data_IF_928152812733
#
_entry.id   IF_928152812733
#
_cell.length_a   1.000
_cell.length_b   1.000
_cell.length_c   1.000
_cell.angle_alpha   90.00
_cell.angle_beta   90.00
_cell.angle_gamma   90.00
#
_symmetry.space_group_name_H-M   'P 1'
#
loop_
_entity.id
_entity.type
_entity.pdbx_description
1 polymer ?
2 non-polymer ?
3 non-polymer ?
4 water ?
#
# COMPACT_ATOMS: atom_id res chain seq x y z
N UNK A 2 -12.63 3.22 -34.42
CA UNK A 2 -11.83 2.11 -33.85
C UNK A 2 -11.41 2.49 -32.43
N UNK A 3 -11.54 1.56 -31.49
CA UNK A 3 -11.16 1.84 -30.11
C UNK A 3 -10.21 0.75 -29.67
N UNK A 4 -9.22 1.08 -28.82
CA UNK A 4 -8.35 0.06 -28.27
C UNK A 4 -9.16 -0.73 -27.25
N UNK A 5 -8.86 -2.05 -27.09
CA UNK A 5 -9.51 -2.83 -26.05
C UNK A 5 -9.09 -2.19 -24.73
N UNK A 6 -9.92 -2.38 -23.71
CA UNK A 6 -9.53 -1.96 -22.38
C UNK A 6 -8.60 -2.98 -21.75
N UNK A 7 -7.59 -2.53 -20.99
CA UNK A 7 -6.61 -3.45 -20.45
C UNK A 7 -7.17 -4.33 -19.33
N UNK A 8 -6.59 -5.54 -19.22
CA UNK A 8 -6.82 -6.48 -18.13
C UNK A 8 -5.73 -6.39 -17.07
N UNK A 9 -4.58 -5.85 -17.47
CA UNK A 9 -3.45 -5.67 -16.57
C UNK A 9 -2.73 -4.38 -16.94
N UNK A 10 -2.12 -3.73 -15.95
CA UNK A 10 -1.25 -2.59 -16.15
C UNK A 10 0.02 -2.81 -15.33
N UNK A 11 1.05 -2.04 -15.65
CA UNK A 11 2.22 -1.98 -14.80
C UNK A 11 2.34 -0.62 -14.15
N UNK A 12 2.77 -0.70 -12.89
CA UNK A 12 2.86 0.44 -11.99
C UNK A 12 4.28 0.52 -11.45
N UNK A 13 4.92 1.68 -11.61
CA UNK A 13 6.20 2.00 -10.99
C UNK A 13 5.93 2.75 -9.68
N UNK A 14 6.61 2.32 -8.64
CA UNK A 14 6.63 3.00 -7.35
C UNK A 14 8.08 3.40 -7.08
N UNK A 15 8.29 4.66 -6.79
CA UNK A 15 9.62 5.09 -6.32
C UNK A 15 9.53 5.77 -4.98
N UNK A 16 10.53 5.59 -4.15
CA UNK A 16 10.66 6.32 -2.90
C UNK A 16 12.10 6.79 -2.78
N UNK A 17 12.24 8.09 -2.52
CA UNK A 17 13.59 8.67 -2.36
C UNK A 17 13.58 9.81 -1.34
N UNK A 18 14.35 9.60 -0.27
CA UNK A 18 14.65 10.66 0.67
C UNK A 18 15.83 11.45 0.14
N UNK A 19 15.56 12.64 -0.35
CA UNK A 19 16.49 13.47 -1.12
C UNK A 19 17.51 14.23 -0.24
N UNK A 20 17.35 14.14 1.08
CA UNK A 20 18.30 14.76 2.00
C UNK A 20 18.43 16.26 1.79
N UNK A 21 17.34 16.91 1.37
CA UNK A 21 17.25 18.36 1.22
C UNK A 21 18.27 18.89 0.22
N UNK A 22 18.70 18.04 -0.75
CA UNK A 22 19.60 18.48 -1.76
C UNK A 22 18.95 18.35 -3.12
N UNK A 23 19.28 19.19 -4.11
CA UNK A 23 18.76 18.99 -5.45
C UNK A 23 19.29 17.70 -6.06
N UNK A 24 18.51 17.08 -6.97
CA UNK A 24 18.95 15.85 -7.58
C UNK A 24 20.06 16.13 -8.61
N UNK A 25 20.75 15.07 -9.04
CA UNK A 25 21.73 15.22 -10.10
C UNK A 25 21.02 15.35 -11.45
N UNK A 26 21.79 15.61 -12.52
CA UNK A 26 21.24 15.92 -13.83
C UNK A 26 20.50 14.72 -14.42
N UNK A 27 20.96 13.50 -14.13
CA UNK A 27 20.33 12.31 -14.68
C UNK A 27 19.86 11.38 -13.55
N UNK A 28 18.57 11.00 -13.61
CA UNK A 28 18.00 10.13 -12.60
C UNK A 28 17.23 8.98 -13.29
N UNK A 29 17.49 8.79 -14.58
CA UNK A 29 16.78 7.76 -15.34
C UNK A 29 16.96 6.35 -14.78
N UNK A 30 18.09 6.02 -14.13
CA UNK A 30 18.30 4.67 -13.65
C UNK A 30 17.19 4.29 -12.66
N UNK A 31 16.69 5.28 -11.94
CA UNK A 31 15.59 5.04 -10.99
C UNK A 31 14.34 4.46 -11.69
N UNK A 32 13.91 5.17 -12.73
CA UNK A 32 12.68 4.83 -13.45
C UNK A 32 12.86 3.59 -14.30
N UNK A 33 14.10 3.22 -14.60
CA UNK A 33 14.46 1.99 -15.29
C UNK A 33 14.65 0.79 -14.37
N UNK A 34 14.54 0.96 -13.04
CA UNK A 34 14.76 -0.16 -12.13
C UNK A 34 16.13 -0.81 -12.37
N UNK A 35 17.17 0.02 -12.42
CA UNK A 35 18.55 -0.43 -12.58
C UNK A 35 19.37 -0.11 -11.33
N UNK A 36 20.22 -1.06 -10.95
CA UNK A 36 21.10 -0.85 -9.81
C UNK A 36 21.28 -2.18 -9.11
N UNK A 37 20.94 -2.24 -7.84
CA UNK A 37 21.08 -3.46 -7.06
C UNK A 37 19.70 -3.99 -6.72
N UNK A 38 19.63 -5.28 -6.43
CA UNK A 38 18.41 -5.98 -6.03
C UNK A 38 17.80 -6.74 -7.20
N UNK A 39 16.46 -6.75 -7.21
CA UNK A 39 15.70 -7.36 -8.28
C UNK A 39 15.42 -6.27 -9.31
N UNK A 40 16.20 -6.33 -10.40
CA UNK A 40 16.22 -5.26 -11.38
C UNK A 40 15.48 -5.68 -12.65
N UNK A 41 15.16 -4.68 -13.46
CA UNK A 41 14.34 -4.86 -14.66
C UNK A 41 15.26 -5.20 -15.84
N UNK A 42 14.77 -6.09 -16.70
CA UNK A 42 15.52 -6.51 -17.87
C UNK A 42 15.73 -5.35 -18.84
N UNK A 43 16.93 -5.28 -19.37
CA UNK A 43 17.31 -4.24 -20.34
C UNK A 43 16.39 -4.18 -21.55
N UNK A 44 15.82 -5.32 -21.94
CA UNK A 44 15.00 -5.36 -23.13
C UNK A 44 13.69 -4.58 -22.94
N UNK A 45 13.34 -4.24 -21.69
CA UNK A 45 12.15 -3.46 -21.36
C UNK A 45 12.37 -1.95 -21.25
N UNK A 46 13.60 -1.47 -21.48
CA UNK A 46 13.91 -0.10 -21.14
C UNK A 46 13.02 0.92 -21.84
N UNK A 47 12.59 0.62 -23.09
CA UNK A 47 11.78 1.61 -23.78
C UNK A 47 10.28 1.48 -23.55
N UNK A 48 9.87 0.46 -22.83
CA UNK A 48 8.48 0.14 -22.60
C UNK A 48 8.01 0.96 -21.41
N UNK A 49 7.09 1.90 -21.60
CA UNK A 49 6.66 2.75 -20.49
C UNK A 49 5.80 1.93 -19.54
N UNK A 50 5.92 2.17 -18.24
CA UNK A 50 4.92 1.76 -17.28
C UNK A 50 3.66 2.58 -17.53
N UNK A 51 2.52 1.98 -17.14
CA UNK A 51 1.26 2.68 -17.30
C UNK A 51 1.11 3.89 -16.37
N UNK A 52 1.56 3.71 -15.13
CA UNK A 52 1.43 4.68 -14.05
C UNK A 52 2.77 4.75 -13.32
N UNK A 53 3.28 5.94 -13.06
CA UNK A 53 4.46 6.16 -12.23
C UNK A 53 4.05 6.95 -11.00
N UNK A 54 4.38 6.42 -9.81
CA UNK A 54 4.09 7.06 -8.55
C UNK A 54 5.40 7.31 -7.85
N UNK A 55 5.68 8.58 -7.63
CA UNK A 55 6.97 9.01 -7.13
C UNK A 55 6.82 9.66 -5.75
N UNK A 56 7.37 9.01 -4.71
CA UNK A 56 7.34 9.54 -3.36
C UNK A 56 8.71 10.08 -2.98
N UNK A 57 8.74 11.31 -2.50
CA UNK A 57 9.96 11.91 -1.98
C UNK A 57 9.75 12.31 -0.53
N UNK A 58 10.88 12.36 0.18
CA UNK A 58 10.98 12.90 1.53
C UNK A 58 12.18 13.83 1.54
N UNK A 59 12.14 14.81 2.45
CA UNK A 59 13.18 15.82 2.51
C UNK A 59 13.43 16.41 1.12
N UNK A 60 12.34 16.67 0.40
CA UNK A 60 12.35 17.17 -0.97
C UNK A 60 12.48 18.68 -0.94
N UNK A 61 13.59 19.24 -1.49
CA UNK A 61 13.79 20.71 -1.40
C UNK A 61 13.18 21.51 -2.54
N UNK A 62 12.67 20.81 -3.54
CA UNK A 62 12.24 21.42 -4.81
C UNK A 62 10.80 21.93 -4.67
N UNK A 63 10.41 22.83 -5.56
CA UNK A 63 9.00 23.16 -5.71
C UNK A 63 8.33 22.02 -6.49
N UNK A 64 6.99 21.97 -6.39
CA UNK A 64 6.25 21.02 -7.19
C UNK A 64 6.57 21.24 -8.66
N UNK A 65 6.63 22.51 -9.11
CA UNK A 65 6.87 22.78 -10.50
C UNK A 65 8.24 22.23 -10.93
N UNK A 66 9.26 22.51 -10.10
CA UNK A 66 10.62 22.09 -10.42
C UNK A 66 10.73 20.56 -10.54
N UNK A 67 10.15 19.84 -9.59
CA UNK A 67 10.21 18.39 -9.58
C UNK A 67 9.41 17.80 -10.72
N UNK A 68 8.21 18.31 -11.01
CA UNK A 68 7.44 17.85 -12.15
C UNK A 68 8.21 17.97 -13.45
N UNK A 69 8.92 19.09 -13.62
CA UNK A 69 9.77 19.35 -14.79
C UNK A 69 10.73 18.17 -14.97
N UNK A 70 11.46 17.90 -13.88
CA UNK A 70 12.52 16.89 -13.89
C UNK A 70 11.92 15.52 -14.17
N UNK A 71 10.84 15.19 -13.49
CA UNK A 71 10.22 13.88 -13.70
C UNK A 71 9.73 13.69 -15.14
N UNK A 72 8.99 14.66 -15.66
CA UNK A 72 8.43 14.49 -17.01
C UNK A 72 9.54 14.40 -18.04
N UNK A 73 10.58 15.22 -17.90
CA UNK A 73 11.71 15.18 -18.81
C UNK A 73 12.39 13.82 -18.78
N UNK A 74 12.59 13.29 -17.56
CA UNK A 74 13.26 12.00 -17.41
C UNK A 74 12.45 10.92 -18.14
N UNK A 75 11.15 10.87 -17.89
CA UNK A 75 10.34 9.84 -18.55
C UNK A 75 10.30 10.04 -20.06
N UNK A 76 10.22 11.28 -20.52
CA UNK A 76 10.20 11.53 -21.96
C UNK A 76 11.48 10.99 -22.60
N UNK A 77 12.61 11.24 -21.95
CA UNK A 77 13.89 10.77 -22.45
C UNK A 77 13.90 9.26 -22.57
N UNK A 78 13.38 8.57 -21.58
CA UNK A 78 13.40 7.11 -21.55
C UNK A 78 12.48 6.52 -22.61
N UNK A 79 11.25 7.01 -22.65
CA UNK A 79 10.14 6.34 -23.31
C UNK A 79 9.69 7.05 -24.58
N UNK A 80 10.08 8.32 -24.77
CA UNK A 80 9.56 9.17 -25.84
C UNK A 80 8.07 9.47 -25.69
N UNK A 81 7.52 9.27 -24.50
CA UNK A 81 6.12 9.58 -24.19
C UNK A 81 6.09 10.78 -23.25
N UNK A 82 5.17 11.71 -23.52
CA UNK A 82 4.91 12.82 -22.62
C UNK A 82 3.80 12.42 -21.65
N UNK A 83 4.14 12.18 -20.38
CA UNK A 83 3.20 11.72 -19.40
C UNK A 83 2.29 12.85 -18.91
N UNK A 84 1.07 12.49 -18.52
CA UNK A 84 0.09 13.38 -17.94
C UNK A 84 0.19 13.32 -16.43
N UNK A 85 0.03 14.48 -15.81
CA UNK A 85 0.02 14.58 -14.38
C UNK A 85 -1.38 14.23 -13.86
N UNK A 86 -1.48 13.16 -13.05
CA UNK A 86 -2.73 12.78 -12.43
C UNK A 86 -2.95 13.57 -11.16
N UNK A 87 -1.92 13.65 -10.32
CA UNK A 87 -2.04 14.30 -9.03
C UNK A 87 -0.66 14.61 -8.49
N UNK A 88 -0.59 15.66 -7.67
CA UNK A 88 0.59 15.97 -6.89
C UNK A 88 0.11 16.54 -5.54
N UNK A 89 0.72 16.06 -4.46
CA UNK A 89 0.40 16.58 -3.14
C UNK A 89 1.63 16.58 -2.27
N UNK A 90 1.81 17.68 -1.55
CA UNK A 90 2.97 17.88 -0.70
C UNK A 90 2.52 18.27 0.71
N UNK A 91 3.15 17.63 1.74
CA UNK A 91 3.03 18.05 3.13
C UNK A 91 4.44 18.33 3.59
N UNK A 92 4.75 19.60 3.92
CA UNK A 92 6.09 19.96 4.33
C UNK A 92 7.06 19.60 3.20
N UNK A 93 7.94 18.65 3.42
CA UNK A 93 8.91 18.22 2.43
C UNK A 93 8.65 16.77 1.97
N UNK A 94 7.43 16.26 2.21
CA UNK A 94 6.97 14.95 1.85
C UNK A 94 6.02 15.07 0.65
N UNK A 95 6.33 14.43 -0.46
CA UNK A 95 5.59 14.68 -1.70
C UNK A 95 5.26 13.38 -2.43
N UNK A 96 4.11 13.41 -3.09
CA UNK A 96 3.73 12.33 -3.99
C UNK A 96 3.32 12.95 -5.34
N UNK A 97 3.84 12.34 -6.42
CA UNK A 97 3.50 12.66 -7.78
C UNK A 97 2.96 11.39 -8.46
N UNK A 98 1.82 11.50 -9.16
CA UNK A 98 1.32 10.41 -9.98
C UNK A 98 1.26 10.90 -11.43
N UNK A 99 1.94 10.16 -12.32
CA UNK A 99 1.98 10.40 -13.74
C UNK A 99 1.39 9.17 -14.45
N UNK A 100 0.70 9.41 -15.57
CA UNK A 100 0.16 8.31 -16.36
C UNK A 100 0.31 8.55 -17.84
N UNK A 101 0.32 7.42 -18.60
CA UNK A 101 0.34 7.51 -20.05
C UNK A 101 -0.83 8.37 -20.51
N UNK A 102 -0.67 9.18 -21.58
CA UNK A 102 -1.78 10.01 -22.05
C UNK A 102 -3.00 9.19 -22.45
N UNK A 103 -2.82 7.96 -22.92
CA UNK A 103 -3.97 7.12 -23.31
C UNK A 103 -4.89 6.80 -22.15
N UNK A 104 -4.40 6.96 -20.89
CA UNK A 104 -5.17 6.61 -19.71
C UNK A 104 -5.96 7.77 -19.10
N UNK A 105 -5.87 8.96 -19.71
CA UNK A 105 -6.46 10.14 -19.12
C UNK A 105 -7.97 9.95 -18.93
N UNK A 106 -8.66 9.29 -19.88
CA UNK A 106 -10.12 9.08 -19.73
C UNK A 106 -10.48 7.82 -18.97
N UNK A 107 -9.49 7.01 -18.56
CA UNK A 107 -9.70 5.83 -17.73
C UNK A 107 -9.60 6.15 -16.25
N UNK A 108 -9.01 7.30 -15.95
CA UNK A 108 -8.72 7.71 -14.59
C UNK A 108 -9.76 8.72 -14.13
N UNK A 109 -10.37 8.47 -12.96
CA UNK A 109 -11.37 9.36 -12.41
C UNK A 109 -11.32 9.32 -10.88
N UNK A 110 -12.17 10.10 -10.24
CA UNK A 110 -12.30 10.08 -8.77
C UNK A 110 -10.94 10.23 -8.10
N UNK A 111 -10.21 11.24 -8.51
CA UNK A 111 -8.89 11.47 -7.98
C UNK A 111 -8.99 12.19 -6.64
N UNK A 112 -8.30 11.65 -5.63
CA UNK A 112 -8.30 12.22 -4.28
C UNK A 112 -6.87 12.36 -3.80
N UNK A 113 -6.63 13.36 -2.95
CA UNK A 113 -5.36 13.57 -2.26
C UNK A 113 -5.67 13.87 -0.81
N UNK A 114 -4.71 13.54 0.05
CA UNK A 114 -4.82 13.88 1.46
C UNK A 114 -3.44 13.76 2.11
N UNK A 115 -3.35 14.22 3.37
CA UNK A 115 -2.14 14.13 4.17
C UNK A 115 -2.53 13.87 5.62
N UNK A 116 -1.59 13.32 6.37
CA UNK A 116 -1.70 13.12 7.80
C UNK A 116 -0.40 13.62 8.41
N UNK A 117 -0.51 14.46 9.43
CA UNK A 117 0.63 14.91 10.23
C UNK A 117 0.72 14.03 11.46
N UNK A 118 1.90 13.43 11.78
CA UNK A 118 1.88 12.45 12.88
C UNK A 118 2.26 12.88 14.29
N UNK A 119 3.01 13.95 14.44
CA UNK A 119 3.48 14.23 15.81
C UNK A 119 2.40 14.66 16.82
N UNK A 120 2.82 14.87 18.09
CA UNK A 120 2.07 15.61 19.12
C UNK A 120 3.01 16.74 19.50
N UNK A 121 2.59 18.00 19.26
CA UNK A 121 3.35 19.19 19.67
C UNK A 121 4.80 19.11 19.18
N UNK A 122 5.76 18.90 20.11
CA UNK A 122 7.17 18.61 19.80
C UNK A 122 7.33 17.84 18.50
N UNK A 123 6.71 16.64 18.49
CA UNK A 123 6.92 15.64 17.45
C UNK A 123 6.09 16.01 16.21
N UNK A 124 5.12 16.96 16.33
CA UNK A 124 4.37 17.42 15.17
C UNK A 124 5.18 18.49 14.45
N UNK A 125 5.40 18.28 13.15
CA UNK A 125 5.84 19.37 12.31
C UNK A 125 6.87 19.01 11.25
N UNK A 126 7.32 17.73 11.17
CA UNK A 126 7.85 17.35 9.89
C UNK A 126 7.57 15.93 9.43
N UNK A 127 7.00 15.03 10.20
CA UNK A 127 6.79 13.64 9.80
C UNK A 127 5.30 13.46 9.55
N UNK A 128 4.98 12.54 8.65
CA UNK A 128 3.64 12.19 8.32
C UNK A 128 3.58 11.52 6.97
N UNK A 129 2.46 11.72 6.26
CA UNK A 129 2.22 11.00 5.03
C UNK A 129 1.40 11.86 4.07
N UNK A 130 1.58 11.60 2.79
CA UNK A 130 0.71 12.10 1.75
C UNK A 130 0.14 10.89 1.01
N UNK A 131 -1.03 11.05 0.40
CA UNK A 131 -1.60 9.96 -0.37
C UNK A 131 -2.39 10.48 -1.55
N UNK A 132 -2.56 9.54 -2.49
CA UNK A 132 -3.36 9.73 -3.70
C UNK A 132 -4.19 8.48 -3.91
N UNK A 133 -5.43 8.65 -4.34
CA UNK A 133 -6.23 7.55 -4.84
C UNK A 133 -6.94 7.95 -6.10
N UNK A 134 -7.36 6.96 -6.89
CA UNK A 134 -8.19 7.19 -8.04
C UNK A 134 -8.77 5.84 -8.49
N UNK A 135 -9.76 5.91 -9.37
CA UNK A 135 -10.25 4.76 -10.12
C UNK A 135 -9.50 4.68 -11.45
N UNK A 136 -9.12 3.47 -11.85
CA UNK A 136 -8.63 3.18 -13.17
C UNK A 136 -9.64 2.20 -13.75
N UNK A 137 -10.49 2.68 -14.65
CA UNK A 137 -11.66 1.89 -15.08
C UNK A 137 -12.40 1.37 -13.84
N UNK A 138 -12.57 0.05 -13.69
CA UNK A 138 -13.32 -0.53 -12.58
C UNK A 138 -12.48 -0.81 -11.35
N UNK A 139 -11.22 -0.39 -11.33
CA UNK A 139 -10.29 -0.74 -10.26
C UNK A 139 -9.89 0.46 -9.44
N UNK A 140 -9.96 0.33 -8.11
CA UNK A 140 -9.55 1.42 -7.22
C UNK A 140 -8.10 1.21 -6.80
N UNK A 141 -7.36 2.30 -6.92
CA UNK A 141 -5.92 2.30 -6.61
C UNK A 141 -5.62 3.35 -5.52
N UNK A 142 -4.85 2.98 -4.52
CA UNK A 142 -4.39 3.93 -3.52
C UNK A 142 -2.90 3.86 -3.30
N UNK A 143 -2.33 5.00 -2.96
CA UNK A 143 -0.88 5.17 -2.84
C UNK A 143 -0.59 6.08 -1.64
N UNK A 144 0.29 5.60 -0.77
CA UNK A 144 0.69 6.35 0.43
C UNK A 144 2.20 6.46 0.45
N UNK A 145 2.69 7.70 0.59
CA UNK A 145 4.08 7.99 0.84
C UNK A 145 4.24 8.55 2.26
N UNK A 146 4.87 7.80 3.13
CA UNK A 146 5.06 8.21 4.51
C UNK A 146 6.53 8.40 4.85
N UNK A 147 6.79 9.44 5.65
CA UNK A 147 8.07 9.69 6.29
C UNK A 147 7.85 9.50 7.79
N UNK A 148 8.25 8.36 8.34
CA UNK A 148 7.99 8.02 9.71
C UNK A 148 9.13 8.50 10.63
N UNK A 149 8.88 8.47 11.93
CA UNK A 149 9.79 8.91 12.95
C UNK A 149 11.13 8.23 12.75
N UNK A 150 12.22 9.02 12.97
CA UNK A 150 13.58 8.48 12.80
C UNK A 150 14.11 7.97 14.13
N UNK A 151 15.22 7.25 14.06
CA UNK A 151 15.96 6.84 15.26
C UNK A 151 15.81 5.36 15.53
N UNK A 152 16.91 4.66 15.74
CA UNK A 152 16.84 3.25 16.01
C UNK A 152 15.99 2.86 17.21
N UNK A 153 15.88 3.74 18.20
CA UNK A 153 15.19 3.33 19.41
C UNK A 153 13.70 3.68 19.35
N UNK A 154 13.18 4.11 18.19
CA UNK A 154 11.80 4.57 18.06
C UNK A 154 10.91 3.71 17.16
N UNK A 155 11.13 2.41 17.15
CA UNK A 155 10.28 1.57 16.32
C UNK A 155 8.81 1.66 16.76
N UNK A 156 8.55 1.71 18.08
CA UNK A 156 7.16 1.81 18.54
C UNK A 156 6.50 3.08 18.01
N UNK A 157 7.22 4.21 18.01
CA UNK A 157 6.66 5.44 17.50
C UNK A 157 6.36 5.29 16.01
N UNK A 158 7.25 4.61 15.25
CA UNK A 158 6.94 4.38 13.87
C UNK A 158 5.64 3.58 13.73
N UNK A 159 5.46 2.56 14.54
CA UNK A 159 4.24 1.75 14.44
C UNK A 159 3.00 2.59 14.78
N UNK A 160 3.12 3.50 15.73
CA UNK A 160 2.05 4.42 16.06
C UNK A 160 1.77 5.40 14.92
N UNK A 161 2.83 5.90 14.25
CA UNK A 161 2.68 6.75 13.08
C UNK A 161 1.86 6.00 12.01
N UNK A 162 2.27 4.74 11.74
CA UNK A 162 1.56 3.91 10.79
C UNK A 162 0.06 3.87 11.13
N UNK A 163 -0.30 3.59 12.39
CA UNK A 163 -1.72 3.46 12.73
C UNK A 163 -2.43 4.80 12.53
N UNK A 164 -1.80 5.92 12.93
CA UNK A 164 -2.47 7.21 12.69
C UNK A 164 -2.71 7.46 11.21
N UNK A 165 -1.71 7.16 10.38
CA UNK A 165 -1.86 7.38 8.95
C UNK A 165 -3.00 6.51 8.42
N UNK A 166 -3.04 5.25 8.83
CA UNK A 166 -4.01 4.28 8.38
C UNK A 166 -5.42 4.79 8.71
N UNK A 167 -5.53 5.28 9.95
CA UNK A 167 -6.83 5.72 10.44
C UNK A 167 -7.33 6.99 9.80
N UNK A 168 -6.45 7.97 9.63
CA UNK A 168 -6.88 9.32 9.33
C UNK A 168 -6.71 9.81 7.89
N UNK A 169 -5.99 9.04 7.04
CA UNK A 169 -5.85 9.45 5.67
C UNK A 169 -7.17 9.19 4.97
N UNK A 170 -7.74 10.24 4.41
CA UNK A 170 -9.07 10.18 3.81
C UNK A 170 -8.95 10.10 2.31
N UNK A 171 -8.99 8.86 1.77
CA UNK A 171 -8.91 8.64 0.34
C UNK A 171 -10.02 7.66 -0.02
N UNK A 172 -10.28 7.55 -1.33
CA UNK A 172 -11.22 6.59 -1.84
C UNK A 172 -12.66 7.02 -1.61
N UNK A 173 -13.53 6.02 -1.73
CA UNK A 173 -14.98 6.25 -1.72
C UNK A 173 -15.46 6.51 -0.29
N UNK A 174 -15.93 7.74 -0.03
CA UNK A 174 -16.43 8.13 1.29
C UNK A 174 -17.67 7.35 1.70
N UNK A 175 -18.37 6.70 0.76
CA UNK A 175 -19.49 5.85 1.15
C UNK A 175 -19.05 4.60 1.89
N UNK A 176 -17.74 4.24 1.78
CA UNK A 176 -17.22 3.09 2.49
C UNK A 176 -16.88 3.48 3.93
N UNK A 177 -17.89 4.03 4.64
CA UNK A 177 -17.62 4.72 5.87
C UNK A 177 -16.96 3.86 6.94
N UNK A 178 -17.24 2.57 7.12
CA UNK A 178 -16.60 1.79 8.16
C UNK A 178 -15.14 1.39 7.88
N UNK A 179 -14.68 1.68 6.67
CA UNK A 179 -13.42 1.11 6.16
C UNK A 179 -12.35 2.18 6.11
N UNK A 180 -11.17 1.79 6.59
CA UNK A 180 -10.01 2.64 6.42
C UNK A 180 -9.28 2.35 5.12
N UNK A 181 -8.17 3.05 4.84
CA UNK A 181 -7.50 2.87 3.55
C UNK A 181 -7.05 1.43 3.33
N UNK A 182 -6.86 0.61 4.37
CA UNK A 182 -6.40 -0.76 4.15
C UNK A 182 -7.51 -1.66 3.56
N UNK A 183 -8.74 -1.13 3.43
CA UNK A 183 -9.81 -1.86 2.76
C UNK A 183 -10.45 -1.14 1.61
N UNK A 184 -10.10 0.10 1.32
CA UNK A 184 -10.81 0.87 0.30
C UNK A 184 -10.36 0.66 -1.13
N UNK A 185 -9.28 -0.07 -1.38
CA UNK A 185 -8.67 -0.14 -2.70
C UNK A 185 -8.44 -1.57 -3.14
N UNK A 186 -8.68 -1.81 -4.44
CA UNK A 186 -8.27 -3.08 -5.02
C UNK A 186 -6.78 -3.35 -4.78
N UNK A 187 -5.98 -2.31 -5.00
CA UNK A 187 -4.52 -2.36 -4.81
C UNK A 187 -4.13 -1.10 -4.01
N UNK A 188 -3.47 -1.32 -2.87
CA UNK A 188 -2.91 -0.25 -2.06
C UNK A 188 -1.39 -0.42 -2.01
N UNK A 189 -0.65 0.63 -2.35
CA UNK A 189 0.82 0.66 -2.23
C UNK A 189 1.22 1.68 -1.18
N UNK A 190 2.02 1.22 -0.23
CA UNK A 190 2.47 2.06 0.86
C UNK A 190 3.98 2.01 0.85
N UNK A 191 4.60 3.18 0.80
CA UNK A 191 6.03 3.27 0.58
C UNK A 191 6.52 4.51 1.32
N UNK A 192 7.83 4.71 1.33
CA UNK A 192 8.40 5.89 1.91
C UNK A 192 9.68 5.60 2.66
N UNK A 193 10.15 6.68 3.32
CA UNK A 193 11.19 6.55 4.35
C UNK A 193 10.54 6.12 5.67
N UNK A 194 10.28 4.81 5.73
CA UNK A 194 9.66 4.23 6.90
C UNK A 194 10.58 4.26 8.12
N UNK A 195 11.91 4.36 7.89
CA UNK A 195 12.86 4.66 8.96
C UNK A 195 13.09 3.53 9.96
N UNK A 196 12.64 2.30 9.66
CA UNK A 196 13.01 1.14 10.44
C UNK A 196 14.47 0.75 10.18
N UNK A 197 15.17 0.36 11.27
CA UNK A 197 16.60 0.17 11.28
C UNK A 197 16.99 -1.29 11.49
N UNK A 198 18.26 -1.54 11.21
CA UNK A 198 18.89 -2.81 11.52
C UNK A 198 19.32 -2.76 12.98
N UNK A 199 18.70 -3.56 13.84
CA UNK A 199 18.85 -3.47 15.26
C UNK A 199 19.93 -4.46 15.71
N UNK A 200 21.15 -3.98 15.63
CA UNK A 200 22.35 -4.69 16.05
C UNK A 200 23.16 -3.70 16.94
N UNK A 201 24.08 -4.18 17.80
CA UNK A 201 24.80 -3.26 18.65
C UNK A 201 25.62 -2.28 17.85
N UNK A 202 25.78 -1.06 18.40
CA UNK A 202 26.49 -0.07 17.62
C UNK A 202 27.95 -0.45 17.42
N UNK A 203 28.54 -1.22 18.33
CA UNK A 203 29.93 -1.63 18.16
C UNK A 203 30.10 -2.66 17.04
N UNK A 204 28.99 -3.17 16.47
CA UNK A 204 29.06 -4.01 15.29
C UNK A 204 29.00 -3.25 13.96
N UNK A 205 29.12 -1.93 13.96
CA UNK A 205 29.03 -1.14 12.75
C UNK A 205 29.97 -1.65 11.65
N UNK A 206 31.25 -1.85 11.95
CA UNK A 206 32.22 -2.24 10.93
C UNK A 206 31.90 -3.65 10.42
N UNK A 207 31.41 -4.53 11.30
CA UNK A 207 31.00 -5.88 10.90
C UNK A 207 29.87 -5.79 9.90
N UNK A 208 28.90 -4.92 10.19
CA UNK A 208 27.77 -4.74 9.28
C UNK A 208 28.25 -4.27 7.91
N UNK A 209 29.12 -3.26 7.89
CA UNK A 209 29.63 -2.78 6.62
C UNK A 209 30.33 -3.89 5.84
N UNK A 210 31.09 -4.72 6.53
CA UNK A 210 31.79 -5.78 5.79
C UNK A 210 30.78 -6.79 5.25
N UNK A 211 29.71 -7.11 6.00
CA UNK A 211 28.67 -7.98 5.47
C UNK A 211 28.09 -7.38 4.18
N UNK A 212 27.79 -6.09 4.21
CA UNK A 212 27.27 -5.39 3.03
C UNK A 212 28.22 -5.52 1.82
N UNK A 213 29.50 -5.29 2.05
CA UNK A 213 30.49 -5.35 1.00
C UNK A 213 30.54 -6.75 0.36
N UNK A 214 30.24 -7.79 1.14
CA UNK A 214 30.16 -9.17 0.70
C UNK A 214 28.82 -9.53 0.08
N UNK A 215 27.88 -8.55 0.09
CA UNK A 215 26.53 -8.82 -0.36
C UNK A 215 25.87 -9.98 0.36
N UNK A 216 26.09 -10.03 1.68
CA UNK A 216 25.57 -11.05 2.56
C UNK A 216 24.61 -10.36 3.50
N UNK A 217 23.34 -10.37 3.14
CA UNK A 217 22.35 -9.57 3.86
C UNK A 217 21.55 -10.34 4.90
N UNK A 218 21.66 -11.68 4.93
CA UNK A 218 20.78 -12.51 5.75
C UNK A 218 20.80 -12.17 7.23
N UNK A 219 22.01 -12.02 7.80
CA UNK A 219 22.12 -11.79 9.22
C UNK A 219 21.74 -10.34 9.55
N UNK A 220 21.72 -9.47 8.54
CA UNK A 220 21.24 -8.12 8.75
C UNK A 220 19.71 -8.07 8.67
N UNK A 221 19.11 -8.69 7.64
CA UNK A 221 17.64 -8.68 7.50
C UNK A 221 16.96 -9.36 8.69
N UNK A 222 17.62 -10.32 9.34
CA UNK A 222 17.03 -10.96 10.49
C UNK A 222 16.88 -9.99 11.66
N UNK A 223 17.57 -8.84 11.60
CA UNK A 223 17.46 -7.81 12.63
C UNK A 223 16.80 -6.53 12.11
N UNK A 224 16.22 -6.56 10.91
CA UNK A 224 15.53 -5.40 10.35
C UNK A 224 14.23 -5.22 11.15
N UNK A 225 14.02 -4.01 11.68
CA UNK A 225 12.91 -3.80 12.56
C UNK A 225 11.56 -3.93 11.83
N UNK A 226 11.48 -3.55 10.57
CA UNK A 226 10.21 -3.67 9.88
C UNK A 226 9.83 -5.14 9.69
N UNK A 227 10.78 -5.98 9.25
CA UNK A 227 10.50 -7.40 9.15
C UNK A 227 10.15 -8.02 10.51
N UNK A 228 10.85 -7.67 11.58
CA UNK A 228 10.60 -8.31 12.85
C UNK A 228 9.27 -7.79 13.42
N UNK A 229 8.98 -6.49 13.32
CA UNK A 229 7.71 -5.97 13.80
C UNK A 229 6.53 -6.57 13.00
N UNK A 230 6.70 -6.69 11.70
CA UNK A 230 5.66 -7.34 10.91
C UNK A 230 5.47 -8.78 11.34
N UNK A 231 6.56 -9.53 11.57
CA UNK A 231 6.43 -10.92 11.96
C UNK A 231 5.65 -11.07 13.26
N UNK A 232 5.80 -10.09 14.17
CA UNK A 232 5.12 -10.08 15.46
C UNK A 232 3.76 -9.37 15.40
N UNK A 233 3.31 -9.05 14.18
CA UNK A 233 2.00 -8.46 13.95
C UNK A 233 1.83 -7.17 14.70
N UNK A 234 2.92 -6.37 14.72
CA UNK A 234 2.86 -5.06 15.38
C UNK A 234 2.59 -3.90 14.43
N UNK A 235 2.72 -4.14 13.12
CA UNK A 235 2.63 -3.12 12.10
C UNK A 235 2.40 -3.82 10.75
N UNK A 236 1.79 -3.09 9.82
CA UNK A 236 1.64 -3.54 8.45
C UNK A 236 1.01 -4.93 8.34
N UNK A 237 0.04 -5.21 9.19
CA UNK A 237 -0.67 -6.49 9.14
C UNK A 237 -1.35 -6.63 7.77
N UNK A 238 -1.13 -7.78 7.12
CA UNK A 238 -1.77 -8.17 5.89
C UNK A 238 -1.22 -7.43 4.68
N UNK A 239 -0.04 -6.78 4.81
CA UNK A 239 0.70 -6.28 3.68
C UNK A 239 1.78 -7.26 3.24
N UNK A 240 2.24 -7.08 2.03
CA UNK A 240 3.34 -7.85 1.45
C UNK A 240 4.52 -6.95 1.15
N UNK A 241 5.70 -7.55 1.11
CA UNK A 241 6.91 -6.89 0.63
C UNK A 241 7.75 -7.92 -0.12
N UNK A 242 8.34 -7.50 -1.24
CA UNK A 242 9.24 -8.39 -1.96
C UNK A 242 10.50 -8.59 -1.13
N UNK A 243 11.15 -9.72 -1.33
CA UNK A 243 12.41 -10.01 -0.67
C UNK A 243 13.42 -8.94 -1.03
N UNK A 244 14.18 -8.51 -0.02
CA UNK A 244 15.21 -7.50 -0.15
C UNK A 244 16.53 -8.17 -0.55
N UNK A 245 17.08 -7.73 -1.70
CA UNK A 245 18.33 -8.29 -2.22
C UNK A 245 19.30 -7.18 -2.62
N UNK A 246 19.07 -5.96 -2.11
CA UNK A 246 19.90 -4.80 -2.35
C UNK A 246 20.48 -4.37 -1.01
N UNK A 247 21.60 -3.60 -1.06
CA UNK A 247 22.24 -3.14 0.15
C UNK A 247 21.37 -2.12 0.87
N UNK A 248 21.60 -1.98 2.19
CA UNK A 248 20.91 -0.91 2.91
C UNK A 248 21.05 0.42 2.19
N UNK A 249 19.98 1.24 2.20
CA UNK A 249 19.89 2.46 1.41
C UNK A 249 20.20 3.73 2.21
N UNK A 250 20.62 3.53 3.45
CA UNK A 250 20.89 4.62 4.39
C UNK A 250 21.97 4.09 5.35
N UNK A 251 22.88 4.91 5.89
CA UNK A 251 23.16 6.29 5.65
C UNK A 251 24.47 6.43 4.90
N UNK A 252 24.46 6.99 3.71
CA UNK A 252 25.67 7.13 2.88
C UNK A 252 26.29 8.52 3.08
N UNK A 253 27.60 8.59 2.92
CA UNK A 253 28.27 9.83 2.60
C UNK A 253 27.79 10.28 1.23
N UNK A 254 27.47 11.58 1.10
CA UNK A 254 27.06 12.12 -0.20
C UNK A 254 28.19 12.11 -1.23
N UNK A 255 27.79 12.00 -2.51
CA UNK A 255 28.63 12.13 -3.71
C UNK A 255 29.41 10.84 -4.01
N UNK A 256 29.30 9.82 -3.16
CA UNK A 256 29.82 8.50 -3.48
C UNK A 256 28.80 7.48 -3.04
N UNK A 257 28.92 6.17 -3.34
CA UNK A 257 28.22 5.13 -2.57
C UNK A 257 29.18 4.19 -1.89
N UNK A 258 30.43 4.61 -1.77
CA UNK A 258 31.46 3.73 -1.27
C UNK A 258 31.53 3.67 0.26
N UNK A 259 30.82 4.61 0.95
CA UNK A 259 30.96 4.77 2.37
C UNK A 259 29.60 4.99 3.06
N UNK A 260 29.39 4.19 4.09
CA UNK A 260 28.32 4.42 5.06
C UNK A 260 28.85 5.34 6.14
N UNK A 261 28.05 6.36 6.45
CA UNK A 261 28.29 7.33 7.52
C UNK A 261 27.38 6.99 8.68
N UNK A 262 27.92 6.28 9.68
CA UNK A 262 27.08 5.76 10.77
C UNK A 262 27.36 6.41 12.13
N UNK A 263 28.55 7.01 12.33
CA UNK A 263 28.98 7.45 13.66
C UNK A 263 28.09 8.59 14.16
N UNK A 264 27.97 8.69 15.49
CA UNK A 264 27.20 9.75 16.11
C UNK A 264 27.93 11.09 15.92
N UNK A 265 27.13 12.13 15.62
CA UNK A 265 27.61 13.48 15.37
C UNK A 265 26.61 14.48 15.97
N UNK A 266 27.03 15.72 16.24
CA UNK A 266 26.05 16.71 16.68
C UNK A 266 24.87 16.78 15.70
N UNK A 267 25.15 16.70 14.40
CA UNK A 267 24.10 16.79 13.39
C UNK A 267 23.10 15.62 13.42
N UNK A 268 23.48 14.49 14.02
CA UNK A 268 22.51 13.41 14.19
C UNK A 268 21.85 13.36 15.58
N UNK A 269 22.05 14.40 16.40
CA UNK A 269 21.59 14.37 17.77
C UNK A 269 22.36 13.35 18.60
N UNK A 270 23.64 13.13 18.20
CA UNK A 270 24.48 12.16 18.89
C UNK A 270 23.86 10.75 18.83
N UNK A 271 23.20 10.46 17.70
CA UNK A 271 22.70 9.13 17.42
C UNK A 271 23.56 8.43 16.39
N UNK A 272 23.73 7.12 16.56
CA UNK A 272 24.28 6.32 15.47
C UNK A 272 23.20 6.04 14.43
N UNK A 273 23.66 5.96 13.19
CA UNK A 273 22.81 5.52 12.09
C UNK A 273 23.47 4.29 11.43
N UNK A 274 23.35 3.15 12.07
CA UNK A 274 23.89 1.93 11.48
C UNK A 274 23.16 1.73 10.13
N UNK A 275 23.85 1.16 9.13
CA UNK A 275 23.23 0.91 7.83
C UNK A 275 21.92 0.15 7.90
N UNK A 276 20.91 0.72 7.24
CA UNK A 276 19.52 0.26 7.41
C UNK A 276 18.75 0.38 6.10
N UNK A 277 17.73 -0.46 6.01
CA UNK A 277 16.76 -0.41 4.92
C UNK A 277 15.61 0.52 5.34
N UNK A 278 15.90 1.82 5.33
CA UNK A 278 14.88 2.80 5.72
C UNK A 278 13.75 2.92 4.68
N UNK A 279 14.08 2.68 3.43
CA UNK A 279 13.33 3.11 2.26
C UNK A 279 12.65 1.91 1.63
N UNK A 280 11.32 1.83 1.66
CA UNK A 280 10.63 0.57 1.43
C UNK A 280 9.40 0.77 0.58
N UNK A 281 8.94 -0.34 -0.02
CA UNK A 281 7.68 -0.42 -0.73
C UNK A 281 6.95 -1.71 -0.30
N UNK A 282 5.73 -1.52 0.18
CA UNK A 282 4.84 -2.58 0.57
C UNK A 282 3.52 -2.43 -0.17
N UNK A 283 2.71 -3.54 -0.23
CA UNK A 283 1.41 -3.47 -0.89
C UNK A 283 0.43 -4.40 -0.22
N UNK A 284 -0.84 -4.11 -0.51
CA UNK A 284 -1.92 -4.96 -0.09
C UNK A 284 -3.02 -4.88 -1.14
N UNK A 285 -3.38 -6.04 -1.72
CA UNK A 285 -4.39 -6.12 -2.77
C UNK A 285 -5.51 -6.97 -2.22
N UNK A 286 -6.73 -6.80 -2.74
CA UNK A 286 -7.83 -7.63 -2.39
C UNK A 286 -7.54 -9.08 -2.78
N UNK A 287 -8.16 -10.04 -2.07
CA UNK A 287 -7.90 -11.47 -2.32
C UNK A 287 -8.15 -11.86 -3.77
N UNK A 288 -7.24 -12.71 -4.28
CA UNK A 288 -7.36 -13.28 -5.63
C UNK A 288 -7.42 -12.26 -6.73
N UNK A 289 -6.80 -11.11 -6.53
CA UNK A 289 -6.50 -10.20 -7.61
C UNK A 289 -5.03 -10.37 -7.99
N UNK A 290 -4.76 -10.33 -9.28
CA UNK A 290 -3.40 -10.46 -9.78
C UNK A 290 -2.56 -9.26 -9.33
N UNK A 291 -1.43 -9.54 -8.67
CA UNK A 291 -0.44 -8.51 -8.40
C UNK A 291 0.89 -9.22 -8.30
N UNK A 292 1.85 -8.82 -9.12
CA UNK A 292 3.15 -9.47 -9.12
C UNK A 292 4.24 -8.40 -9.12
N UNK A 293 5.11 -8.46 -8.13
CA UNK A 293 6.28 -7.59 -8.10
C UNK A 293 7.29 -8.04 -9.14
N UNK A 294 7.64 -7.11 -10.03
CA UNK A 294 8.55 -7.33 -11.14
C UNK A 294 9.95 -6.81 -10.88
N UNK A 295 10.12 -5.87 -9.94
CA UNK A 295 11.43 -5.32 -9.57
C UNK A 295 11.30 -4.73 -8.17
N UNK A 296 12.40 -4.78 -7.41
CA UNK A 296 12.50 -4.17 -6.09
C UNK A 296 13.99 -4.02 -5.84
N UNK A 297 14.48 -2.76 -5.84
CA UNK A 297 15.89 -2.53 -5.74
C UNK A 297 16.22 -1.08 -5.46
N UNK A 298 17.51 -0.77 -5.50
CA UNK A 298 17.99 0.57 -5.28
C UNK A 298 18.95 0.97 -6.37
N UNK A 299 18.98 2.27 -6.65
CA UNK A 299 19.94 2.77 -7.61
C UNK A 299 21.33 2.87 -6.97
N UNK A 300 22.34 2.83 -7.84
CA UNK A 300 23.74 2.88 -7.46
C UNK A 300 24.45 4.18 -7.90
N UNK A 301 23.80 4.95 -8.78
CA UNK A 301 24.44 6.07 -9.45
C UNK A 301 23.79 7.42 -9.14
N UNK A 302 22.92 7.49 -8.13
CA UNK A 302 22.29 8.75 -7.74
C UNK A 302 22.74 9.02 -6.31
N UNK A 303 23.59 10.03 -6.16
CA UNK A 303 24.44 10.11 -4.95
C UNK A 303 24.33 11.45 -4.22
N UNK A 304 23.35 12.28 -4.56
CA UNK A 304 23.21 13.60 -3.97
C UNK A 304 22.71 13.56 -2.54
N UNK A 305 22.00 12.49 -2.17
CA UNK A 305 21.44 12.30 -0.85
C UNK A 305 22.21 11.30 -0.02
N UNK A 306 21.95 11.30 1.28
CA UNK A 306 22.44 10.27 2.19
C UNK A 306 21.61 8.99 2.10
N UNK A 307 20.53 9.03 1.30
CA UNK A 307 19.79 7.81 0.96
C UNK A 307 19.93 7.55 -0.53
N UNK A 308 19.88 6.25 -0.90
CA UNK A 308 19.67 5.90 -2.29
C UNK A 308 18.18 5.77 -2.61
N UNK A 309 17.77 6.19 -3.83
CA UNK A 309 16.45 5.87 -4.35
C UNK A 309 16.17 4.38 -4.32
N UNK A 310 14.91 4.04 -4.08
CA UNK A 310 14.36 2.69 -4.20
C UNK A 310 13.25 2.70 -5.27
N UNK A 311 13.22 1.63 -6.02
CA UNK A 311 12.20 1.35 -7.02
C UNK A 311 11.53 0.03 -6.73
N UNK A 312 10.26 -0.05 -7.12
CA UNK A 312 9.55 -1.28 -7.22
C UNK A 312 8.59 -1.17 -8.39
N UNK A 313 8.36 -2.28 -9.09
CA UNK A 313 7.40 -2.31 -10.17
C UNK A 313 6.47 -3.51 -10.00
N UNK A 314 5.23 -3.34 -10.51
CA UNK A 314 4.18 -4.32 -10.32
C UNK A 314 3.42 -4.48 -11.64
N UNK A 315 3.02 -5.74 -11.90
CA UNK A 315 1.91 -6.01 -12.80
C UNK A 315 0.65 -6.14 -11.91
N UNK A 316 -0.39 -5.39 -12.26
CA UNK A 316 -1.60 -5.32 -11.43
C UNK A 316 -2.83 -5.57 -12.31
N UNK A 317 -3.66 -6.50 -11.87
CA UNK A 317 -4.89 -6.75 -12.59
C UNK A 317 -5.87 -5.59 -12.43
N UNK A 318 -6.57 -5.27 -13.52
CA UNK A 318 -7.59 -4.24 -13.55
C UNK A 318 -8.77 -4.81 -14.32
N UNK A 319 -9.90 -4.14 -14.11
CA UNK A 319 -11.18 -4.53 -14.72
C UNK A 319 -11.79 -3.33 -15.44
N UNK A 320 -12.72 -3.62 -16.33
CA UNK A 320 -13.37 -2.63 -17.16
C UNK A 320 -14.49 -1.97 -16.37
N UNK A 321 -15.02 -0.87 -16.95
CA UNK A 321 -16.21 -0.19 -16.49
C UNK A 321 -17.43 -0.82 -17.17
N UNK A 322 -17.98 -1.85 -16.51
CA UNK A 322 -18.97 -2.75 -17.06
C UNK A 322 -20.32 -2.05 -17.13
N UNK A 323 -21.02 -2.29 -18.26
CA UNK A 323 -22.38 -1.85 -18.51
C UNK A 323 -23.13 -3.05 -19.10
N UNK A 324 -24.27 -3.35 -18.51
CA UNK A 324 -25.24 -4.27 -19.10
C UNK A 324 -26.51 -3.51 -19.48
N UNK A 325 -27.45 -4.28 -20.00
CA UNK A 325 -28.79 -3.78 -20.34
C UNK A 325 -29.52 -3.35 -19.08
N UNK A 326 -29.19 -4.03 -17.96
CA UNK A 326 -29.78 -3.79 -16.64
C UNK A 326 -28.90 -2.79 -15.89
N UNK A 327 -28.02 -3.29 -14.98
CA UNK A 327 -27.21 -2.37 -14.22
C UNK A 327 -26.03 -1.85 -15.05
N UNK A 328 -25.38 -0.73 -14.66
CA UNK A 328 -25.85 0.15 -13.55
C UNK A 328 -27.21 0.82 -13.72
N UNK A 329 -27.88 1.04 -12.60
CA UNK A 329 -29.15 1.76 -12.60
C UNK A 329 -30.35 0.87 -12.34
N UNK A 330 -30.09 -0.43 -12.13
CA UNK A 330 -31.08 -1.36 -11.64
C UNK A 330 -30.32 -2.62 -11.24
N UNK A 331 -31.05 -3.62 -10.74
CA UNK A 331 -30.48 -4.91 -10.40
C UNK A 331 -30.62 -5.81 -11.63
N UNK A 332 -29.86 -6.91 -11.62
CA UNK A 332 -29.99 -7.98 -12.60
C UNK A 332 -30.46 -9.25 -11.86
N UNK A 333 -31.74 -9.58 -12.04
CA UNK A 333 -32.36 -10.59 -11.21
C UNK A 333 -31.75 -11.96 -11.49
N UNK A 334 -30.90 -12.09 -12.52
CA UNK A 334 -30.23 -13.37 -12.75
C UNK A 334 -29.09 -13.60 -11.74
N UNK A 335 -28.63 -12.56 -11.07
CA UNK A 335 -27.55 -12.67 -10.09
C UNK A 335 -28.02 -12.67 -8.65
N UNK A 336 -27.35 -13.45 -7.78
CA UNK A 336 -27.56 -13.38 -6.35
C UNK A 336 -26.30 -13.86 -5.63
N UNK A 337 -26.14 -13.35 -4.41
CA UNK A 337 -25.10 -13.82 -3.51
C UNK A 337 -25.75 -14.20 -2.19
N UNK A 338 -25.56 -15.47 -1.79
CA UNK A 338 -26.13 -16.02 -0.56
C UNK A 338 -25.03 -16.53 0.38
N UNK A 339 -25.32 -16.59 1.68
CA UNK A 339 -24.36 -16.92 2.74
C UNK A 339 -24.98 -17.95 3.68
N UNK A 340 -24.27 -19.02 3.94
CA UNK A 340 -24.80 -20.09 4.75
C UNK A 340 -23.86 -20.21 5.92
N UNK A 341 -24.35 -20.64 7.12
CA UNK A 341 -23.51 -21.13 8.19
C UNK A 341 -22.43 -20.08 8.54
N UNK A 342 -22.78 -18.77 8.58
CA UNK A 342 -21.76 -17.74 8.83
C UNK A 342 -21.71 -17.30 10.28
N UNK A 343 -20.49 -17.02 10.73
CA UNK A 343 -20.29 -16.50 12.07
C UNK A 343 -19.01 -15.70 12.13
N UNK A 344 -19.06 -14.71 13.00
CA UNK A 344 -17.92 -13.87 13.31
C UNK A 344 -17.43 -14.32 14.68
N UNK A 345 -16.12 -14.39 14.83
CA UNK A 345 -15.48 -14.63 16.10
C UNK A 345 -14.76 -13.32 16.43
N UNK A 346 -15.06 -12.75 17.60
CA UNK A 346 -14.47 -11.48 17.93
C UNK A 346 -13.63 -11.59 19.17
N UNK A 347 -12.61 -10.72 19.25
CA UNK A 347 -11.75 -10.64 20.41
C UNK A 347 -12.30 -9.70 21.50
N UNK A 348 -13.30 -8.91 21.23
CA UNK A 348 -13.87 -7.97 22.17
C UNK A 348 -14.30 -8.67 23.46
N UNK A 349 -14.12 -7.93 24.56
CA UNK A 349 -14.57 -8.33 25.88
C UNK A 349 -15.96 -7.77 26.10
N UNK A 350 -16.51 -7.02 25.11
CA UNK A 350 -17.82 -6.40 25.24
C UNK A 350 -18.93 -7.43 24.96
N UNK A 351 -20.10 -7.18 25.55
CA UNK A 351 -21.30 -7.98 25.32
C UNK A 351 -22.43 -7.04 24.91
N UNK A 352 -22.45 -6.62 23.61
CA UNK A 352 -23.48 -5.86 22.90
C UNK A 352 -23.94 -6.77 21.74
N UNK A 353 -25.07 -6.43 21.11
CA UNK A 353 -25.49 -7.11 19.89
C UNK A 353 -24.74 -6.53 18.70
N UNK A 354 -24.57 -7.36 17.66
CA UNK A 354 -23.87 -6.99 16.46
C UNK A 354 -24.71 -7.27 15.22
N UNK A 355 -24.47 -6.46 14.19
CA UNK A 355 -24.98 -6.67 12.85
C UNK A 355 -23.88 -6.45 11.84
N UNK A 356 -24.13 -6.94 10.60
CA UNK A 356 -23.18 -6.79 9.50
C UNK A 356 -23.65 -5.74 8.50
N UNK A 357 -22.64 -5.13 7.86
CA UNK A 357 -22.87 -4.35 6.66
C UNK A 357 -22.01 -4.94 5.54
N UNK A 358 -22.65 -5.11 4.38
CA UNK A 358 -21.99 -5.59 3.16
C UNK A 358 -21.88 -4.42 2.19
N UNK A 359 -20.65 -4.06 1.79
CA UNK A 359 -20.37 -2.98 0.86
C UNK A 359 -19.66 -3.50 -0.38
N UNK A 360 -20.16 -3.12 -1.54
CA UNK A 360 -19.51 -3.50 -2.80
C UNK A 360 -20.04 -2.63 -3.94
N UNK A 361 -19.14 -2.30 -4.85
CA UNK A 361 -19.45 -1.73 -6.15
C UNK A 361 -20.44 -2.55 -6.95
N UNK A 362 -20.58 -3.85 -6.66
CA UNK A 362 -21.58 -4.63 -7.40
C UNK A 362 -23.00 -4.47 -6.84
N UNK A 363 -23.17 -3.71 -5.73
CA UNK A 363 -24.49 -3.45 -5.15
C UNK A 363 -24.89 -2.00 -5.39
N UNK A 364 -26.18 -1.71 -5.43
CA UNK A 364 -26.64 -0.34 -5.63
C UNK A 364 -26.26 0.51 -4.41
N UNK A 365 -26.37 -0.08 -3.23
CA UNK A 365 -25.89 0.52 -2.01
C UNK A 365 -25.65 -0.56 -0.97
N UNK A 366 -25.02 -0.18 0.15
CA UNK A 366 -24.66 -1.19 1.14
C UNK A 366 -25.90 -1.80 1.78
N UNK A 367 -25.71 -3.03 2.28
CA UNK A 367 -26.79 -3.84 2.85
C UNK A 367 -26.49 -4.11 4.33
N UNK A 368 -27.47 -3.83 5.19
CA UNK A 368 -27.39 -4.11 6.59
C UNK A 368 -28.15 -5.38 6.92
N UNK A 369 -27.49 -6.26 7.69
CA UNK A 369 -28.11 -7.50 8.15
C UNK A 369 -28.90 -7.28 9.43
N UNK A 370 -29.64 -8.34 9.80
CA UNK A 370 -30.21 -8.52 11.12
C UNK A 370 -29.08 -8.71 12.12
N UNK A 371 -29.42 -8.54 13.39
CA UNK A 371 -28.49 -8.86 14.47
C UNK A 371 -28.25 -10.36 14.49
N UNK A 372 -27.00 -10.71 14.70
CA UNK A 372 -26.59 -12.07 15.00
C UNK A 372 -26.93 -12.43 16.43
N UNK A 373 -26.71 -13.70 16.75
CA UNK A 373 -26.96 -14.27 18.06
C UNK A 373 -25.61 -14.58 18.69
N UNK A 374 -25.34 -13.90 19.80
CA UNK A 374 -24.11 -14.09 20.51
C UNK A 374 -24.08 -15.40 21.27
N UNK A 375 -22.92 -16.07 21.17
CA UNK A 375 -22.62 -17.24 21.98
C UNK A 375 -21.21 -17.05 22.51
N UNK A 376 -20.81 -17.81 23.51
CA UNK A 376 -19.44 -17.84 23.97
C UNK A 376 -18.74 -19.06 23.37
N UNK A 377 -17.55 -18.86 22.77
CA UNK A 377 -16.71 -19.96 22.30
C UNK A 377 -15.99 -20.68 23.44
N UNK A 378 -15.32 -21.79 23.08
CA UNK A 378 -14.77 -22.73 24.06
C UNK A 378 -13.55 -22.16 24.78
N UNK A 379 -12.90 -21.14 24.19
CA UNK A 379 -11.65 -20.60 24.72
C UNK A 379 -11.86 -19.13 25.11
N UNK A 380 -13.10 -18.79 25.56
CA UNK A 380 -13.41 -17.45 26.05
C UNK A 380 -14.08 -16.49 25.04
N UNK A 381 -14.03 -16.78 23.73
CA UNK A 381 -14.33 -15.81 22.67
C UNK A 381 -15.81 -15.44 22.56
N UNK A 382 -16.09 -14.27 22.00
CA UNK A 382 -17.44 -13.99 21.51
C UNK A 382 -17.60 -14.56 20.10
N UNK A 383 -18.64 -15.36 19.90
CA UNK A 383 -19.03 -15.87 18.60
C UNK A 383 -20.39 -15.27 18.27
N UNK A 384 -20.46 -14.56 17.15
CA UNK A 384 -21.71 -13.98 16.70
C UNK A 384 -22.20 -14.89 15.59
N UNK A 385 -23.30 -15.58 15.80
CA UNK A 385 -23.86 -16.50 14.79
C UNK A 385 -24.92 -15.78 13.96
N UNK A 386 -24.77 -15.90 12.64
CA UNK A 386 -25.71 -15.36 11.69
C UNK A 386 -26.52 -16.47 11.06
N UNK A 387 -26.11 -17.73 11.31
CA UNK A 387 -26.75 -18.89 10.71
C UNK A 387 -26.95 -18.74 9.17
N UNK A 388 -28.22 -18.90 8.81
CA UNK A 388 -28.73 -18.86 7.46
C UNK A 388 -29.51 -17.56 7.36
N UNK A 389 -29.28 -16.63 8.32
CA UNK A 389 -30.11 -15.44 8.48
C UNK A 389 -29.64 -14.28 7.60
N UNK A 390 -28.41 -14.31 7.00
CA UNK A 390 -27.91 -13.14 6.28
C UNK A 390 -28.76 -12.90 5.04
N UNK A 391 -28.94 -11.61 4.60
CA UNK A 391 -29.69 -11.31 3.39
C UNK A 391 -29.07 -11.93 2.13
N UNK A 392 -29.95 -12.14 1.16
CA UNK A 392 -29.60 -12.42 -0.24
C UNK A 392 -29.22 -11.10 -0.90
N UNK A 393 -27.96 -10.96 -1.36
CA UNK A 393 -27.50 -9.74 -2.00
C UNK A 393 -27.84 -9.79 -3.49
N UNK A 394 -28.24 -8.63 -4.03
CA UNK A 394 -28.71 -8.50 -5.41
C UNK A 394 -27.75 -7.64 -6.21
N UNK A 395 -26.83 -8.25 -6.97
CA UNK A 395 -25.88 -7.45 -7.72
C UNK A 395 -26.54 -6.73 -8.90
N UNK A 396 -25.91 -5.67 -9.36
CA UNK A 396 -26.42 -4.84 -10.45
C UNK A 396 -26.26 -5.51 -11.81
N UNK A 397 -25.27 -6.39 -11.89
CA UNK A 397 -24.92 -7.06 -13.12
C UNK A 397 -24.72 -8.54 -12.78
N UNK A 398 -25.19 -9.46 -13.62
CA UNK A 398 -25.20 -10.89 -13.34
C UNK A 398 -24.15 -11.63 -14.16
N UNK A 399 -23.56 -10.94 -15.14
CA UNK A 399 -22.63 -11.57 -16.07
C UNK A 399 -21.50 -12.12 -15.21
N UNK A 400 -21.08 -13.38 -15.37
CA UNK A 400 -20.01 -13.95 -14.53
C UNK A 400 -18.66 -13.29 -14.81
N UNK A 401 -18.43 -12.77 -16.02
CA UNK A 401 -17.17 -12.08 -16.33
C UNK A 401 -17.01 -10.78 -15.57
N UNK A 402 -18.13 -10.23 -15.09
CA UNK A 402 -18.09 -9.11 -14.17
C UNK A 402 -18.08 -9.61 -12.72
N UNK A 403 -19.06 -10.43 -12.34
CA UNK A 403 -19.35 -10.70 -10.94
C UNK A 403 -18.23 -11.50 -10.26
N UNK A 404 -17.57 -12.41 -10.99
CA UNK A 404 -16.52 -13.19 -10.37
C UNK A 404 -15.27 -12.34 -10.08
N UNK A 405 -15.14 -11.17 -10.70
CA UNK A 405 -14.07 -10.25 -10.41
C UNK A 405 -14.35 -9.27 -9.26
N UNK A 406 -15.50 -9.35 -8.61
CA UNK A 406 -15.85 -8.40 -7.57
C UNK A 406 -15.50 -8.92 -6.18
N UNK A 407 -15.62 -8.03 -5.17
CA UNK A 407 -15.33 -8.31 -3.79
C UNK A 407 -16.42 -7.70 -2.90
N UNK A 408 -16.66 -8.32 -1.75
CA UNK A 408 -17.61 -7.81 -0.76
C UNK A 408 -16.82 -7.44 0.47
N UNK A 409 -16.88 -6.16 0.83
CA UNK A 409 -16.35 -5.72 2.12
C UNK A 409 -17.39 -6.01 3.19
N UNK A 410 -16.93 -6.44 4.36
CA UNK A 410 -17.82 -6.72 5.49
C UNK A 410 -17.36 -5.93 6.69
N UNK A 411 -18.29 -5.24 7.34
CA UNK A 411 -18.05 -4.63 8.65
C UNK A 411 -19.01 -5.28 9.64
N UNK A 412 -18.52 -5.61 10.82
CA UNK A 412 -19.39 -6.05 11.92
C UNK A 412 -19.49 -4.88 12.89
N UNK A 413 -20.73 -4.40 13.11
CA UNK A 413 -21.00 -3.19 13.88
C UNK A 413 -21.82 -3.48 15.13
N UNK A 414 -21.52 -2.73 16.18
CA UNK A 414 -22.31 -2.74 17.38
C UNK A 414 -23.66 -2.07 17.16
N UNK A 415 -24.72 -2.77 17.57
CA UNK A 415 -26.06 -2.17 17.56
C UNK A 415 -26.19 -0.95 18.46
N UNK A 416 -25.47 -0.95 19.56
CA UNK A 416 -25.53 0.10 20.57
C UNK A 416 -24.88 1.38 20.05
N UNK A 417 -23.72 1.25 19.38
CA UNK A 417 -22.93 2.44 19.04
C UNK A 417 -22.87 2.71 17.55
N UNK A 418 -23.22 1.71 16.74
CA UNK A 418 -23.07 1.74 15.29
C UNK A 418 -21.60 1.90 14.85
N UNK A 419 -20.64 1.59 15.73
CA UNK A 419 -19.24 1.61 15.42
C UNK A 419 -18.82 0.22 14.94
N UNK A 420 -17.93 0.20 13.94
CA UNK A 420 -17.32 -1.03 13.48
C UNK A 420 -16.37 -1.62 14.50
N UNK A 421 -16.50 -2.92 14.77
CA UNK A 421 -15.55 -3.69 15.55
C UNK A 421 -14.59 -4.51 14.68
N UNK A 422 -14.87 -4.62 13.38
CA UNK A 422 -13.98 -5.36 12.51
C UNK A 422 -14.40 -5.22 11.06
N UNK A 423 -13.41 -5.20 10.19
CA UNK A 423 -13.58 -5.03 8.76
C UNK A 423 -12.79 -6.14 8.07
N UNK A 424 -13.35 -6.66 6.97
CA UNK A 424 -12.66 -7.58 6.11
C UNK A 424 -13.26 -7.62 4.72
N UNK A 425 -12.77 -8.57 3.92
CA UNK A 425 -13.07 -8.59 2.49
C UNK A 425 -13.13 -10.03 2.03
N UNK A 426 -14.14 -10.31 1.20
CA UNK A 426 -14.40 -11.63 0.56
C UNK A 426 -14.33 -11.49 -0.95
N UNK A 427 -13.49 -12.32 -1.61
CA UNK A 427 -13.48 -12.38 -3.07
C UNK A 427 -14.62 -13.24 -3.61
N UNK A 428 -15.18 -12.81 -4.74
CA UNK A 428 -16.20 -13.58 -5.46
C UNK A 428 -15.55 -14.35 -6.60
N UNK A 429 -14.23 -14.49 -6.61
CA UNK A 429 -13.49 -15.29 -7.60
C UNK A 429 -13.54 -16.75 -7.16
N UNK A 430 -14.72 -17.35 -7.27
CA UNK A 430 -14.97 -18.65 -6.67
C UNK A 430 -14.55 -19.77 -7.61
N UNK A 431 -14.39 -20.95 -7.06
CA UNK A 431 -14.09 -22.14 -7.86
C UNK A 431 -15.30 -22.66 -8.60
N UNK A 432 -16.50 -22.26 -8.17
CA UNK A 432 -17.73 -22.78 -8.75
C UNK A 432 -18.85 -21.78 -8.48
N UNK A 433 -19.85 -21.78 -9.36
CA UNK A 433 -21.09 -21.06 -9.06
C UNK A 433 -22.19 -22.06 -8.68
N UNK A 434 -23.27 -21.54 -8.10
CA UNK A 434 -24.42 -22.36 -7.73
C UNK A 434 -23.98 -23.52 -6.83
N UNK A 435 -22.93 -23.30 -6.03
CA UNK A 435 -22.30 -24.33 -5.24
C UNK A 435 -21.95 -23.72 -3.89
N UNK A 436 -22.20 -24.40 -2.77
CA UNK A 436 -21.76 -23.86 -1.48
C UNK A 436 -20.28 -24.05 -1.29
N UNK A 437 -19.56 -22.98 -0.95
CA UNK A 437 -18.11 -23.00 -0.86
C UNK A 437 -17.71 -22.24 0.40
N UNK A 438 -16.64 -22.67 1.06
CA UNK A 438 -16.15 -21.93 2.23
C UNK A 438 -15.67 -20.52 1.88
N UNK A 439 -15.96 -19.56 2.77
CA UNK A 439 -15.38 -18.22 2.71
C UNK A 439 -14.76 -17.92 4.07
N UNK A 440 -13.85 -16.93 4.03
CA UNK A 440 -13.08 -16.55 5.23
C UNK A 440 -12.45 -15.19 4.96
N UNK A 441 -12.48 -14.34 5.99
CA UNK A 441 -11.58 -13.20 6.06
C UNK A 441 -11.21 -12.97 7.53
N UNK A 442 -9.99 -12.51 7.79
CA UNK A 442 -9.69 -11.91 9.09
C UNK A 442 -10.47 -10.61 9.17
N UNK A 443 -10.68 -10.16 10.42
CA UNK A 443 -11.31 -8.87 10.65
C UNK A 443 -10.31 -8.00 11.42
N UNK A 444 -10.20 -6.74 10.98
CA UNK A 444 -9.34 -5.78 11.62
C UNK A 444 -10.15 -4.55 12.01
N UNK A 445 -9.57 -3.76 12.90
CA UNK A 445 -10.10 -2.43 13.22
C UNK A 445 -8.88 -1.57 13.54
N UNK A 446 -8.80 -0.38 12.90
CA UNK A 446 -7.59 0.40 13.00
C UNK A 446 -6.36 -0.38 12.57
N UNK A 447 -6.57 -1.35 11.69
CA UNK A 447 -5.49 -2.13 11.11
C UNK A 447 -4.98 -3.25 12.02
N UNK A 448 -5.58 -3.44 13.21
CA UNK A 448 -5.19 -4.49 14.14
C UNK A 448 -6.20 -5.61 14.10
N UNK A 449 -5.75 -6.85 14.29
CA UNK A 449 -6.68 -7.99 14.26
C UNK A 449 -7.68 -7.92 15.40
N UNK A 450 -8.97 -8.05 15.08
CA UNK A 450 -10.04 -8.04 16.05
C UNK A 450 -10.92 -9.28 16.00
N UNK A 451 -10.70 -10.15 15.02
CA UNK A 451 -11.56 -11.33 14.92
C UNK A 451 -11.44 -11.95 13.54
N UNK A 452 -12.47 -12.73 13.20
CA UNK A 452 -12.55 -13.46 11.95
C UNK A 452 -14.01 -13.60 11.53
N UNK A 453 -14.23 -13.76 10.24
CA UNK A 453 -15.57 -14.04 9.71
C UNK A 453 -15.42 -15.24 8.79
N UNK A 454 -16.27 -16.22 8.99
CA UNK A 454 -16.23 -17.42 8.14
C UNK A 454 -17.64 -17.94 7.91
N UNK A 455 -17.76 -18.77 6.88
CA UNK A 455 -19.03 -19.39 6.58
C UNK A 455 -18.95 -19.95 5.19
N UNK A 456 -20.08 -19.98 4.51
CA UNK A 456 -20.14 -20.46 3.14
C UNK A 456 -20.88 -19.44 2.29
N UNK A 457 -20.56 -19.43 1.01
CA UNK A 457 -21.18 -18.58 0.02
C UNK A 457 -21.77 -19.50 -1.06
N UNK A 458 -22.74 -18.95 -1.77
CA UNK A 458 -23.30 -19.56 -2.97
C UNK A 458 -23.64 -18.41 -3.93
N UNK A 459 -22.93 -18.39 -5.07
CA UNK A 459 -23.05 -17.32 -6.04
C UNK A 459 -23.82 -17.78 -7.27
N UNK A 460 -24.87 -17.03 -7.61
CA UNK A 460 -25.60 -17.27 -8.85
C UNK A 460 -25.23 -16.20 -9.88
N UNK A 461 -24.75 -16.61 -11.06
CA UNK A 461 -24.53 -15.70 -12.14
C UNK A 461 -25.49 -16.05 -13.29
N UNK A 462 -25.46 -15.28 -14.37
CA UNK A 462 -26.33 -15.58 -15.52
C UNK A 462 -25.88 -16.84 -16.27
N UNK A 463 -24.76 -17.48 -15.91
CA UNK A 463 -24.38 -18.76 -16.54
C UNK A 463 -24.59 -20.00 -15.63
X LIG B 1 -11.67 11.42 -2.82
X LIG B 1 -12.98 10.86 -3.15
X LIG B 1 -14.22 11.11 -2.74
X LIG B 1 -15.12 10.23 -3.31
X LIG B 1 -14.53 9.34 -4.09
X LIG B 1 -15.07 8.16 -4.76
X LIG B 1 -14.17 7.16 -5.13
X LIG B 1 -14.61 6.03 -5.83
X LIG B 1 -15.91 5.94 -6.19
X LIG B 1 -16.80 6.94 -5.83
X LIG B 1 -16.39 8.07 -5.14
X LIG B 1 -12.91 9.59 -4.32
X LIG B 1 -11.42 12.70 -2.70
X LIG C 1 -11.69 -4.53 -9.15
X LIG C 1 -10.97 -4.33 -10.41
X LIG C 1 -11.38 -6.21 -8.67
X LIG C 1 -13.40 -4.75 -9.55
X LIG D 1 -15.34 -2.73 -3.82
X LIG D 1 -16.56 -3.33 -4.52
X LIG D 1 -15.15 -3.72 -2.40
X LIG D 1 -15.92 -1.29 -3.00
X LIG E 1 -8.51 -9.17 4.70
X LIG E 1 -8.91 -7.81 4.25
X LIG E 1 -6.74 -9.27 4.63
X LIG E 1 -8.93 -10.25 3.38
#
# INVERSE_FOLDING_TARGET
SMEQPEPDMITIFIGTWNMGNAPPPKKITSWFLSKGQGKTRDDSADYIPHDIYVIGTQEDPLSEKEWLEILKHSLQEITSVTFKTVAIHTLWNIRIVVLAKPEHENRISHICTDNVKTGIANTLGNKGAVGVSFMFNGTSLGFVNSHLTSGSEKKLRRNQNYMNILRFLALGDKKLSPFNITHRFTHLFWFGDLNYRVDLPTWEAETIIQKIKQQQYADLLSHDQLLTERREQKVFLHFEEEEITFAPTYRFERLTRDKYAYTKQKATGMKYNLPSWCDRVLWKSYPLVHVVCQSYGSTSDIMTSDHSPVFATFEAGVTSQFVSKNGPGTVDSQGQIEFLRCYATLKTKSQTKFYLEFHSSCLESFVKSQEGENEEGSEGELVVKFGETLPKLKPIISDPEYLLDQHILISIKSSDSDESYGEGCIALRLEATETQLPIYTPLTHHGELTGHFQGEIKLQTSQ
YBZ C1 C2 N1 N2 C3 C4 C5 C6 C7 C8 C9 S1 N3
DMS S O C1 C2
DMS S O C1 C2
DMS S O C1 C2
#
